data_IF_138817288568
#
_entry.id   IF_138817288568
#
_cell.length_a   1.000
_cell.length_b   1.000
_cell.length_c   1.000
_cell.angle_alpha   90.00
_cell.angle_beta   90.00
_cell.angle_gamma   90.00
#
_symmetry.space_group_name_H-M   'P 1'
#
loop_
_entity.id
_entity.type
_entity.pdbx_description
1 polymer ?
#
# COMPACT_ATOMS: atom_id res chain seq x y z
N UNK A 1 6.67 -7.55 4.92
CA UNK A 1 7.08 -5.94 4.77
C UNK A 1 8.73 -5.86 3.86
N UNK A 2 9.35 -6.56 3.95
CA UNK A 2 10.46 -6.46 3.20
C UNK A 2 10.46 -6.87 1.74
N UNK A 3 10.08 -7.69 1.63
CA UNK A 3 9.50 -8.20 -0.06
C UNK A 3 8.56 -7.11 -0.64
N UNK A 4 7.69 -6.97 -0.46
CA UNK A 4 6.82 -5.38 -0.20
C UNK A 4 7.48 -4.22 -0.77
N UNK A 5 8.65 -4.01 0.14
CA UNK A 5 9.36 -3.12 -0.33
C UNK A 5 10.18 -3.30 -1.21
N UNK A 6 10.96 -4.12 -1.86
CA UNK A 6 11.49 -4.25 -2.51
C UNK A 6 10.90 -4.73 -4.36
N UNK A 7 9.82 -4.79 -3.71
CA UNK A 7 8.60 -5.27 -4.74
C UNK A 7 7.74 -3.74 -5.31
N UNK A 8 7.82 -2.85 -4.38
CA UNK A 8 7.00 -1.47 -4.65
C UNK A 8 8.00 -0.74 -5.43
N UNK A 9 9.85 -1.02 -4.90
CA UNK A 9 10.61 -0.20 -5.10
C UNK A 9 10.73 -0.34 -7.31
N UNK A 10 11.13 -2.06 -7.07
CA UNK A 10 10.82 -2.44 -8.66
C UNK A 10 9.78 -1.85 -9.61
N UNK A 11 8.76 -2.34 -9.24
CA UNK A 11 7.82 -1.79 -9.44
C UNK A 11 7.67 -0.24 -9.82
N UNK A 12 7.97 0.69 -8.62
CA UNK A 12 7.82 2.25 -9.19
C UNK A 12 8.65 2.66 -10.28
N UNK A 13 10.03 1.92 -10.39
CA UNK A 13 10.45 2.41 -11.36
C UNK A 13 9.70 2.42 -12.98
N UNK A 14 9.41 0.99 -12.89
CA UNK A 14 8.85 1.09 -14.41
C UNK A 14 7.30 1.88 -14.62
N UNK A 15 6.73 2.33 -13.09
CA UNK A 15 5.29 2.98 -13.35
C UNK A 15 5.61 4.28 -13.89
N UNK A 16 7.05 4.44 -12.98
CA UNK A 16 7.48 6.33 -13.51
C UNK A 16 7.74 6.52 -14.98
N UNK A 17 8.55 6.11 -15.66
CA UNK A 17 8.64 5.94 -16.89
C UNK A 17 6.55 6.02 -17.73
N UNK A 18 5.99 5.33 -17.20
CA UNK A 18 4.85 5.49 -17.82
C UNK A 18 3.68 6.61 -17.65
N UNK A 19 3.95 7.31 -16.63
CA UNK A 19 2.84 8.22 -16.36
C UNK A 19 2.00 8.02 -15.55
N UNK A 20 1.73 6.70 -14.67
CA UNK A 20 0.57 6.17 -14.07
C UNK A 20 0.41 7.07 -13.10
N UNK A 21 1.32 7.59 -12.23
CA UNK A 21 1.54 7.89 -11.03
C UNK A 21 1.24 9.26 -10.50
N UNK A 22 -0.19 9.83 -10.03
CA UNK A 22 -0.05 11.23 -9.66
C UNK A 22 0.20 11.64 -8.05
N UNK A 23 1.51 12.40 -8.69
CA UNK A 23 1.93 13.14 -7.49
C UNK A 23 1.12 13.68 -6.40
N UNK A 24 0.37 14.73 -6.35
CA UNK A 24 -0.60 14.76 -5.05
C UNK A 24 -1.27 13.94 -4.59
N UNK A 25 -1.75 12.56 -4.95
CA UNK A 25 -2.05 11.75 -4.50
C UNK A 25 -1.42 10.94 -3.54
N UNK A 26 -0.34 10.30 -4.51
CA UNK A 26 0.83 9.98 -3.19
C UNK A 26 1.82 10.59 -2.06
N UNK A 27 1.70 11.67 -2.50
CA UNK A 27 2.31 12.65 -1.87
C UNK A 27 1.20 13.07 -0.12
N UNK A 28 -0.06 13.14 -0.54
CA UNK A 28 -0.94 13.37 0.42
C UNK A 28 -1.30 11.71 1.52
N UNK A 29 -1.85 10.74 0.41
CA UNK A 29 -1.58 9.73 0.95
C UNK A 29 -0.69 9.01 1.87
N UNK A 30 0.74 8.70 0.67
CA UNK A 30 1.81 8.65 0.70
C UNK A 30 2.79 8.87 2.61
N UNK A 31 2.25 10.12 2.36
CA UNK A 31 3.16 10.73 3.72
C UNK A 31 2.05 10.51 5.33
N UNK A 32 0.58 10.28 4.93
CA UNK A 32 -0.19 10.10 6.25
C UNK A 32 0.16 8.47 6.31
N UNK A 33 0.21 7.83 5.39
CA UNK A 33 0.29 6.65 5.73
C UNK A 33 1.22 6.33 6.31
N UNK A 34 2.71 6.48 6.16
CA UNK A 34 4.04 6.44 6.60
C UNK A 34 4.18 6.69 7.62
N UNK A 35 3.44 7.92 8.56
CA UNK A 35 3.45 8.64 9.82
C UNK A 35 3.12 7.53 10.54
N UNK A 36 1.75 7.28 10.46
CA UNK A 36 0.56 6.36 10.80
C UNK A 36 1.09 4.64 10.57
N UNK A 37 1.67 4.77 9.74
CA UNK A 37 1.87 3.07 9.50
C UNK A 37 3.41 2.69 10.52
N UNK A 38 4.14 3.67 10.78
CA UNK A 38 5.39 3.80 11.35
C UNK A 38 5.05 3.37 13.16
N UNK A 39 3.81 4.53 13.27
CA UNK A 39 3.06 4.47 14.30
C UNK A 39 2.47 2.85 14.89
N UNK A 40 1.65 2.56 14.10
CA UNK A 40 1.22 0.92 13.88
C UNK A 40 2.22 0.04 14.21
N UNK A 41 3.37 0.14 13.32
CA UNK A 41 4.46 -0.73 12.88
C UNK A 41 4.93 -0.72 14.90
N UNK A 42 6.14 0.43 15.38
CA UNK A 42 6.03 0.44 17.01
C UNK A 42 5.14 -0.15 17.66
N UNK A 43 4.04 0.22 17.66
CA UNK A 43 2.81 -0.35 18.69
C UNK A 43 3.08 -2.04 18.41
N UNK A 44 2.93 -2.35 17.45
CA UNK A 44 2.51 -4.14 17.16
C UNK A 44 3.04 -5.05 18.32
N UNK A 45 4.15 -4.51 18.24
CA UNK A 45 4.89 -5.60 19.58
C UNK A 45 4.32 -5.79 20.76
N UNK A 46 3.67 -4.45 21.27
CA UNK A 46 2.81 -4.96 22.70
C UNK A 46 1.17 -5.28 21.75
N UNK A 47 1.00 -5.94 20.74
CA UNK A 47 -0.57 -6.44 20.40
C UNK A 47 -0.01 -7.80 20.17
N UNK A 48 -0.72 -8.80 20.73
CA UNK A 48 -0.24 -10.17 20.97
C UNK A 48 -1.32 -10.30 19.46
N UNK A 49 -0.53 -12.20 18.76
CA UNK A 49 -0.65 -11.93 16.99
C UNK A 49 -2.29 -12.18 17.35
N UNK A 50 -2.81 -13.35 18.15
CA UNK A 50 -3.95 -13.36 18.02
C UNK A 50 -5.69 -12.05 17.37
N UNK A 51 -5.54 -10.86 17.81
CA UNK A 51 -5.85 -9.91 17.85
C UNK A 51 -5.49 -9.14 16.22
N UNK A 52 -3.79 -9.23 15.88
CA UNK A 52 -3.37 -8.41 14.34
C UNK A 52 -3.63 -9.43 13.77
N UNK A 53 -4.25 -10.89 13.63
CA UNK A 53 -4.61 -12.04 12.55
C UNK A 53 -5.89 -11.56 12.47
N UNK A 54 -6.77 -11.40 13.38
CA UNK A 54 -8.27 -10.67 13.36
C UNK A 54 -8.60 -9.54 12.66
N UNK A 55 -7.73 -8.81 12.77
CA UNK A 55 -7.71 -7.52 12.20
C UNK A 55 -7.35 -7.56 10.95
N UNK A 56 -6.38 -8.65 10.17
CA UNK A 56 -6.35 -8.51 9.27
C UNK A 56 -7.12 -9.53 8.32
N UNK A 57 -7.56 -10.48 8.85
CA UNK A 57 -8.56 -11.21 8.29
C UNK A 57 -10.26 -10.21 8.01
N UNK A 58 -10.43 -9.38 9.18
CA UNK A 58 -11.39 -8.15 8.67
C UNK A 58 -11.30 -6.95 7.78
N UNK A 59 -9.69 -6.77 7.85
CA UNK A 59 -9.37 -5.99 6.29
C UNK A 59 -9.58 -6.55 5.21
N UNK A 60 -8.92 -7.94 5.15
CA UNK A 60 -9.01 -8.51 3.82
C UNK A 60 -10.22 -9.20 3.53
N UNK A 61 -11.50 -9.02 4.61
CA UNK A 61 -12.96 -9.74 3.89
C UNK A 61 -13.68 -8.14 3.50
N UNK A 62 -13.21 -7.21 4.36
CA UNK A 62 -13.98 -5.64 3.68
C UNK A 62 -13.45 -5.22 2.19
N UNK A 63 -12.11 -5.59 2.19
CA UNK A 63 -11.13 -5.60 0.38
C UNK A 63 -12.19 -6.27 -0.20
N UNK A 64 -12.70 -7.59 0.15
CA UNK A 64 -12.60 -8.16 -0.69
C UNK A 64 -14.74 -8.21 -1.28
N UNK A 65 -14.92 -8.27 -0.34
CA UNK A 65 -16.84 -7.29 -0.43
C UNK A 65 -16.50 -6.29 -1.33
N UNK A 66 -15.67 -4.89 -1.03
CA UNK A 66 -15.51 -3.73 -1.43
C UNK A 66 -15.13 -4.24 -2.76
N UNK A 67 -14.16 -4.72 -3.62
CA UNK A 67 -13.92 -5.82 -4.92
C UNK A 67 -14.97 -6.09 -5.34
N UNK A 68 -15.90 -6.88 -4.79
CA UNK A 68 -17.15 -7.75 -5.20
C UNK A 68 -18.48 -6.58 -5.82
N UNK A 69 -18.58 -5.61 -5.33
CA UNK A 69 -19.25 -4.28 -5.91
C UNK A 69 -19.29 -4.21 -7.13
N UNK A 70 -20.29 -4.05 -8.24
CA UNK A 70 -20.25 -3.39 -9.43
C UNK A 70 -19.62 -1.72 -9.18
N UNK A 71 -18.67 -2.03 -10.15
CA UNK A 71 -18.19 -0.47 -10.58
C UNK A 71 -18.67 -0.33 -12.58
N UNK A 72 -19.25 1.23 -12.29
CA UNK A 72 -19.40 1.61 -13.37
C UNK A 72 -18.21 2.37 -14.29
N UNK A 73 -17.25 1.63 -15.31
CA UNK A 73 -16.18 2.07 -15.88
C UNK A 73 -16.00 3.54 -16.45
N UNK A 74 -17.22 3.56 -16.86
CA UNK A 74 -17.35 5.13 -17.57
C UNK A 74 -16.46 6.57 -16.91
N UNK A 75 -15.45 6.07 -15.75
CA UNK A 75 -14.44 7.32 -15.72
C UNK A 75 -13.23 6.65 -15.96
N UNK A 76 -12.96 5.93 -16.57
CA UNK A 76 -11.62 5.47 -16.52
C UNK A 76 -10.34 6.05 -17.75
N UNK A 77 -11.17 7.02 -18.26
CA UNK A 77 -11.00 7.80 -19.74
C UNK A 77 -9.68 9.19 -18.98
N UNK A 78 -10.08 8.94 -17.94
CA UNK A 78 -9.84 10.70 -17.04
C UNK A 78 -8.14 10.04 -16.76
N UNK A 79 -7.33 11.29 -17.61
CA UNK A 79 -5.60 11.08 -17.86
C UNK A 79 -5.20 11.82 -16.34
N UNK A 80 -4.21 11.61 -15.75
CA UNK A 80 -3.69 11.45 -14.52
C UNK A 80 -3.69 13.07 -14.13
N UNK A 81 -3.90 14.28 -15.11
CA UNK A 81 -4.20 15.52 -14.55
C UNK A 81 -5.12 15.96 -13.77
N UNK A 82 -6.42 15.38 -14.62
CA UNK A 82 -7.85 15.49 -13.75
C UNK A 82 -8.21 14.84 -12.61
N UNK A 83 -7.41 13.96 -11.73
CA UNK A 83 -7.80 13.62 -10.57
C UNK A 83 -8.36 14.45 -9.76
N UNK A 84 -9.50 14.38 -9.29
CA UNK A 84 -9.51 15.28 -8.55
C UNK A 84 -10.33 14.72 -7.11
N UNK A 85 -9.84 14.45 -6.22
CA UNK A 85 -10.03 14.26 -5.01
C UNK A 85 -9.91 14.86 -3.42
N UNK A 86 -10.59 14.57 -2.65
CA UNK A 86 -10.67 15.00 -1.18
C UNK A 86 -9.45 14.59 -0.19
N UNK A 87 -8.89 15.88 -0.33
CA UNK A 87 -7.42 15.83 0.44
C UNK A 87 -7.62 15.26 2.05
N UNK A 88 -8.70 16.31 2.64
CA UNK A 88 -8.84 15.98 3.80
C UNK A 88 -9.29 14.49 4.25
N UNK A 89 -10.65 14.10 3.46
CA UNK A 89 -10.72 12.55 3.31
C UNK A 89 -9.68 11.47 3.27
N UNK A 90 -9.03 11.88 2.23
CA UNK A 90 -7.93 11.02 1.61
C UNK A 90 -6.78 10.80 2.98
N UNK A 91 -6.14 12.26 3.74
CA UNK A 91 -5.58 11.99 4.91
C UNK A 91 -6.24 11.14 6.32
N UNK A 92 -7.59 12.00 6.68
CA UNK A 92 -7.46 10.64 7.49
C UNK A 92 -8.25 9.50 7.04
N UNK A 93 -8.55 8.98 5.86
CA UNK A 93 -8.20 7.68 5.61
C UNK A 93 -6.63 6.93 5.95
N UNK A 94 -5.73 7.60 4.83
CA UNK A 94 -4.36 7.84 4.91
C UNK A 94 -3.67 7.05 6.68
N UNK A 95 -4.49 7.97 7.69
CA UNK A 95 -4.10 7.91 8.88
C UNK A 95 -4.28 6.94 9.66
N UNK A 96 -5.83 6.14 9.28
CA UNK A 96 -6.53 5.04 9.85
C UNK A 96 -5.83 3.88 9.22
N UNK A 97 -6.26 3.59 7.70
CA UNK A 97 -5.66 3.14 7.37
C UNK A 97 -4.10 1.91 7.12
N UNK A 98 -3.30 3.47 7.39
CA UNK A 98 -1.99 3.26 7.58
C UNK A 98 -1.41 2.61 8.84
N UNK A 99 -2.53 2.77 10.01
CA UNK A 99 -1.97 2.38 11.28
C UNK A 99 -2.33 0.96 11.13
N UNK A 100 -3.40 0.27 10.73
CA UNK A 100 -3.62 -0.82 10.70
C UNK A 100 -2.49 -1.69 9.81
N UNK A 101 -2.48 -1.10 8.79
CA UNK A 101 -1.37 -1.46 7.72
C UNK A 101 -0.31 -1.69 8.67
N UNK A 102 0.25 -0.75 9.34
CA UNK A 102 1.30 -0.97 10.01
C UNK A 102 1.05 -2.07 11.57
N UNK A 103 0.11 -1.98 11.76
CA UNK A 103 0.03 -3.01 12.86
C UNK A 103 0.28 -4.54 12.20
N UNK A 104 -0.53 -4.81 11.37
CA UNK A 104 -0.21 -6.30 10.55
C UNK A 104 1.04 -6.77 9.81
N UNK A 105 1.49 -5.01 9.29
CA UNK A 105 3.00 -5.46 8.81
C UNK A 105 2.83 -5.79 7.27
N UNK A 106 1.65 -5.98 6.48
CA UNK A 106 1.81 -6.42 5.08
C UNK A 106 1.85 -5.76 3.53
N UNK A 107 2.18 -4.47 4.09
CA UNK A 107 1.97 -3.30 2.88
C UNK A 107 1.25 -2.55 2.57
N UNK A 108 -0.14 -3.08 2.44
CA UNK A 108 -1.17 -2.86 2.83
C UNK A 108 -2.14 -2.30 1.06
N UNK A 109 -1.14 -3.03 0.42
CA UNK A 109 -1.73 -2.56 -1.02
C UNK A 109 -3.05 -3.42 -1.33
N UNK A 110 -3.37 -4.40 -0.97
CA UNK A 110 -4.80 -5.32 -1.16
C UNK A 110 -6.13 -4.47 -0.86
N UNK A 111 -5.53 -3.09 0.42
CA UNK A 111 -7.19 -2.65 1.22
C UNK A 111 -6.59 -0.86 0.28
N UNK A 112 -5.43 -0.92 -0.32
CA UNK A 112 -5.31 0.64 -0.29
C UNK A 112 -6.22 0.72 -2.27
N UNK A 113 -5.78 -0.63 -2.87
CA UNK A 113 -6.34 -0.20 -3.75
C UNK A 113 -7.95 0.08 -3.96
N UNK A 114 -9.12 -1.10 -3.15
CA UNK A 114 -10.46 -1.18 -3.29
C UNK A 114 -10.23 0.41 -2.30
N UNK A 115 -9.82 0.95 -2.09
CA UNK A 115 -10.33 2.58 -0.77
C UNK A 115 -10.02 3.29 -1.65
N UNK A 116 -8.50 3.66 -2.65
CA UNK A 116 -8.99 4.90 -3.79
C UNK A 116 -9.93 4.11 -5.15
N UNK A 117 -10.52 2.83 -5.40
CA UNK A 117 -11.57 2.71 -6.13
C UNK A 117 -12.85 2.83 -5.83
N UNK A 118 -13.41 2.50 -4.94
CA UNK A 118 -14.36 3.25 -4.21
C UNK A 118 -14.71 3.94 -3.31
N UNK A 119 -13.73 4.44 -2.87
CA UNK A 119 -13.74 5.58 -1.23
C UNK A 119 -13.94 6.94 -1.96
N UNK A 120 -12.57 7.06 -2.90
CA UNK A 120 -11.70 8.12 -3.21
C UNK A 120 -12.21 8.11 -4.64
N UNK A 121 -13.00 7.30 -5.49
CA UNK A 121 -13.39 7.37 -6.84
C UNK A 121 -12.05 7.31 -7.71
N UNK A 122 -11.06 7.32 -7.49
CA UNK A 122 -10.09 6.92 -8.82
C UNK A 122 -9.82 6.02 -9.51
N UNK A 123 -10.01 6.42 -10.99
CA UNK A 123 -9.67 5.84 -12.04
C UNK A 123 -8.41 4.13 -11.62
N UNK A 124 -8.87 3.10 -12.45
CA UNK A 124 -8.54 2.37 -11.85
C UNK A 124 -6.80 2.36 -12.14
N UNK A 125 -6.42 2.70 -13.38
CA UNK A 125 -4.76 2.69 -14.39
C UNK A 125 -4.32 3.53 -13.15
N UNK A 126 -4.97 5.28 -12.54
CA UNK A 126 -4.28 5.74 -11.44
C UNK A 126 -3.79 4.96 -10.08
N UNK A 127 -5.06 4.77 -9.97
CA UNK A 127 -5.19 3.65 -8.45
C UNK A 127 -4.39 2.42 -8.30
N UNK A 128 -3.81 1.79 -9.46
CA UNK A 128 -2.60 1.04 -9.89
C UNK A 128 -1.05 1.37 -9.62
N UNK A 129 -1.22 2.52 -10.38
CA UNK A 129 0.67 3.08 -10.05
C UNK A 129 0.46 4.09 -9.16
N UNK A 130 -0.26 4.68 -9.18
CA UNK A 130 -0.26 5.62 -7.46
C UNK A 130 -0.13 4.39 -6.22
N UNK A 131 -0.86 3.08 -5.76
CA UNK A 131 -0.82 2.49 -4.80
C UNK A 131 0.49 1.75 -4.87
N UNK A 132 1.45 1.46 -5.97
CA UNK A 132 2.97 1.01 -5.76
C UNK A 132 3.67 2.30 -5.04
N UNK A 133 3.46 3.58 -5.16
CA UNK A 133 3.96 4.53 -5.19
C UNK A 133 3.42 4.51 -3.28
N UNK A 134 2.65 4.42 -3.12
CA UNK A 134 2.11 4.54 -1.65
C UNK A 134 2.44 3.68 -0.72
N UNK A 135 2.02 2.37 -1.66
CA UNK A 135 2.68 0.93 -0.57
C UNK A 135 4.58 0.97 -0.55
N UNK A 136 5.84 1.87 -1.49
CA UNK A 136 7.26 1.76 -1.24
C UNK A 136 6.82 3.01 0.76
N UNK A 137 5.71 3.73 0.57
CA UNK A 137 6.42 4.24 1.72
C UNK A 137 5.53 3.93 2.80
N UNK A 138 4.64 3.15 3.43
CA UNK A 138 3.96 2.26 4.27
C UNK A 138 4.89 0.88 4.10
N UNK A 139 5.79 0.28 3.77
CA UNK A 139 6.61 -0.85 3.63
C UNK A 139 8.01 -0.02 3.98
N UNK A 140 8.37 0.89 3.89
CA UNK A 140 9.56 1.67 4.46
C UNK A 140 9.13 2.12 6.06
N UNK A 141 7.79 2.61 6.34
CA UNK A 141 7.55 3.04 7.44
C UNK A 141 7.42 1.92 8.32
N UNK A 142 6.96 0.71 7.52
CA UNK A 142 6.72 -0.49 8.32
C UNK A 142 8.13 -1.24 9.16
N UNK A 143 8.93 -1.14 7.38
CA UNK A 143 10.28 -2.11 8.03
C UNK A 143 10.96 -1.07 9.05
N UNK A 144 11.09 0.35 8.85
CA UNK A 144 11.78 0.65 9.57
C UNK A 144 11.35 0.31 11.68
N UNK A 145 9.85 0.72 11.86
CA UNK A 145 9.53 0.24 12.94
C UNK A 145 9.69 -1.34 13.36
N UNK A 146 9.27 -1.90 12.65
CA UNK A 146 9.50 -3.65 13.19
C UNK A 146 10.76 -3.87 13.04
N UNK A 147 12.04 -2.88 12.39
CA UNK A 147 13.57 -3.15 12.75
C UNK A 147 13.94 -2.91 13.77
N UNK A 148 13.51 -1.37 14.27
CA UNK A 148 13.90 -0.49 15.32
C UNK A 148 13.37 -1.71 16.92
N UNK A 149 11.95 -2.37 16.53
CA UNK A 149 11.38 -3.08 17.88
C UNK A 149 11.58 -4.59 17.70
N UNK A 150 13.02 -5.34 16.49
CA UNK A 150 13.72 -6.13 16.81
C UNK A 150 12.88 -7.24 16.54
N UNK A 151 11.46 -7.02 15.35
CA UNK A 151 10.76 -7.88 14.99
C UNK A 151 10.77 -8.81 13.42
N UNK A 152 12.30 -8.25 13.23
CA UNK A 152 12.79 -8.94 11.65
C UNK A 152 14.00 -10.05 11.45
N UNK A 153 13.64 -10.84 11.14
CA UNK A 153 15.15 -12.21 11.56
C UNK A 153 15.24 -11.72 9.86
N UNK A 154 16.15 -10.52 9.92
CA UNK A 154 17.46 -10.37 8.57
C UNK A 154 17.83 -12.15 8.40
N UNK A 155 18.63 -12.58 8.70
CA UNK A 155 18.38 -13.57 8.95
C UNK A 155 18.23 -14.54 7.57
N UNK A 156 17.11 -14.77 7.76
CA UNK A 156 15.95 -15.33 6.96
C UNK A 156 15.06 -14.62 6.12
N UNK A 157 15.29 -13.33 5.70
CA UNK A 157 14.99 -12.61 4.77
C UNK A 157 15.25 -12.97 3.42
N UNK A 158 17.24 -12.95 3.27
CA UNK A 158 17.75 -12.75 2.04
C UNK A 158 16.98 -13.29 0.54
N UNK A 159 16.82 -15.15 0.83
CA UNK A 159 16.08 -15.61 -0.12
C UNK A 159 14.75 -14.53 -0.74
N UNK A 160 13.64 -14.32 0.50
CA UNK A 160 12.91 -13.40 0.11
C UNK A 160 12.71 -12.08 -0.95
N UNK A 161 13.89 -11.51 -0.25
CA UNK A 161 14.61 -9.95 -1.46
C UNK A 161 14.59 -10.67 -2.45
N UNK A 162 15.64 -11.64 -2.62
CA UNK A 162 16.10 -11.77 -4.06
C UNK A 162 14.92 -12.03 -4.81
N UNK A 163 14.07 -13.33 -4.26
CA UNK A 163 12.83 -13.56 -5.12
C UNK A 163 11.61 -12.55 -5.69
N UNK A 164 11.38 -11.60 -4.63
CA UNK A 164 10.53 -10.44 -4.45
C UNK A 164 11.66 -9.59 -5.83
N UNK A 165 12.74 -9.32 -5.83
CA UNK A 165 13.35 -8.49 -6.41
C UNK A 165 13.10 -8.54 -7.94
N UNK A 166 13.97 -9.94 -8.43
CA UNK A 166 13.31 -10.40 -9.70
C UNK A 166 12.37 -10.50 -9.99
N UNK A 167 11.23 -11.17 -9.31
CA UNK A 167 9.71 -11.62 -9.76
C UNK A 167 8.83 -10.20 -9.70
N UNK A 168 9.51 -9.45 -9.59
CA UNK A 168 8.94 -7.90 -9.70
C UNK A 168 9.60 -7.06 -10.61
N UNK A 169 10.33 -7.29 -11.18
CA UNK A 169 10.77 -6.94 -12.13
C UNK A 169 10.88 -7.84 -14.13
N UNK A 170 10.46 -9.25 -13.50
CA UNK A 170 9.92 -10.14 -15.05
C UNK A 170 8.21 -10.22 -14.56
N UNK A 171 7.33 -9.42 -13.77
CA UNK A 171 5.78 -9.28 -13.95
C UNK A 171 5.74 -7.83 -14.61
N UNK A 172 6.72 -6.79 -14.18
CA UNK A 172 6.06 -5.53 -14.94
C UNK A 172 6.88 -5.62 -16.49
N UNK A 173 7.57 -6.92 -16.64
CA UNK A 173 7.72 -6.84 -18.21
C UNK A 173 6.67 -7.77 -18.95
N UNK A 174 6.38 -8.64 -18.45
CA UNK A 174 5.46 -9.44 -18.88
C UNK A 174 3.67 -9.10 -18.76
N UNK A 175 3.58 -7.86 -17.91
CA UNK A 175 1.94 -7.37 -18.07
C UNK A 175 2.41 -5.76 -18.88
#
# INVERSE_FOLDING_TARGET
>A
MMQGFFASLSAMFYYHENRLVNKPLVLTLGTSLFASSLAGALISKLVPDKPILFIFAMLALIAAAMMLMPRNYDSDELTEEKVVFNKPAAILIGVFIGFLIGLVGQGGAFITIPILLYVLKIPLRVALGSTLAIGLFSATAGLIGKAATGQVPFSMAWPLILGAFFSAKLGGVVG
#
